data_IF_425876753513
#
_entry.id   IF_425876753513
#
_cell.length_a   1.000
_cell.length_b   1.000
_cell.length_c   1.000
_cell.angle_alpha   90.00
_cell.angle_beta   90.00
_cell.angle_gamma   90.00
#
_symmetry.space_group_name_H-M   'P 1'
#
loop_
_entity.id
_entity.type
_entity.pdbx_description
1 polymer ?
#
# COMPACT_ATOMS: atom_id res chain seq x y z
N UNK A 1 16.95 6.16 -36.89
CA UNK A 1 14.96 6.14 -37.24
C UNK A 1 15.34 5.21 -35.89
N UNK A 2 15.06 4.90 -35.05
CA UNK A 2 13.95 5.32 -34.11
C UNK A 2 12.29 4.42 -34.62
N UNK A 3 12.31 3.20 -33.90
CA UNK A 3 11.26 2.47 -34.08
C UNK A 3 10.78 2.07 -32.41
N UNK A 4 10.07 3.36 -31.67
CA UNK A 4 8.70 3.29 -31.01
C UNK A 4 8.96 2.11 -29.67
N UNK A 5 9.04 3.05 -28.55
CA UNK A 5 8.83 2.48 -27.32
C UNK A 5 7.70 1.89 -27.24
N UNK A 6 7.63 0.69 -26.57
CA UNK A 6 6.57 -0.30 -26.47
C UNK A 6 5.36 0.37 -25.66
N UNK A 7 4.33 0.35 -25.85
CA UNK A 7 3.20 0.55 -25.88
C UNK A 7 2.68 0.42 -23.91
N UNK A 8 3.09 1.71 -22.67
CA UNK A 8 2.77 1.31 -21.66
C UNK A 8 1.95 2.75 -20.91
N UNK A 9 0.98 3.04 -22.23
CA UNK A 9 0.07 4.03 -22.59
C UNK A 9 -1.55 3.64 -22.45
N UNK A 10 -1.62 2.85 -21.50
CA UNK A 10 -3.11 2.77 -21.11
C UNK A 10 -3.09 3.10 -19.32
N UNK A 11 -3.15 4.20 -18.84
CA UNK A 11 -2.84 4.97 -17.40
C UNK A 11 -4.66 5.06 -17.41
N UNK A 12 -5.53 3.80 -17.04
CA UNK A 12 -6.69 3.62 -17.38
C UNK A 12 -6.48 4.72 -16.02
N UNK A 13 -7.82 5.67 -16.00
CA UNK A 13 -8.13 6.22 -14.36
C UNK A 13 -8.00 5.47 -13.31
N UNK A 14 -7.38 5.73 -12.30
CA UNK A 14 -6.71 5.10 -11.36
C UNK A 14 -8.44 5.08 -10.12
N UNK A 15 -8.77 4.04 -10.90
CA UNK A 15 -10.18 3.24 -10.44
C UNK A 15 -10.04 3.04 -8.62
N UNK A 16 -10.40 3.73 -8.55
CA UNK A 16 -10.73 3.66 -6.85
C UNK A 16 -12.01 2.79 -6.20
N UNK A 17 -12.23 2.59 -5.09
CA UNK A 17 -13.50 1.39 -4.66
C UNK A 17 -13.38 1.84 -3.16
N UNK A 18 -14.37 1.30 -2.28
CA UNK A 18 -14.49 1.72 -0.81
C UNK A 18 -14.88 0.12 -0.51
N UNK A 19 -14.09 -0.60 0.35
CA UNK A 19 -14.78 -1.71 0.93
C UNK A 19 -14.83 -1.25 2.15
N UNK A 20 -16.17 -1.59 2.78
CA UNK A 20 -16.61 -1.39 3.70
C UNK A 20 -16.92 -2.99 4.34
N UNK A 21 -16.57 -2.41 5.62
CA UNK A 21 -16.63 -3.72 6.63
C UNK A 21 -18.02 -4.09 7.51
N UNK A 22 -18.24 -5.45 7.03
CA UNK A 22 -19.83 -5.59 7.32
C UNK A 22 -19.34 -5.51 9.22
N UNK A 23 -20.23 -5.20 10.26
CA UNK A 23 -20.40 -4.76 11.34
C UNK A 23 -19.11 -4.14 11.75
N UNK A 24 -18.59 -2.86 11.26
CA UNK A 24 -17.61 -1.88 11.46
C UNK A 24 -17.93 -0.69 10.92
N UNK A 25 -17.63 0.49 11.67
CA UNK A 25 -18.41 1.53 10.99
C UNK A 25 -16.89 2.49 10.41
N UNK A 26 -15.91 1.39 9.92
CA UNK A 26 -14.68 2.14 9.28
C UNK A 26 -14.41 1.49 7.93
N UNK A 27 -14.64 1.94 7.32
CA UNK A 27 -14.40 1.85 5.38
C UNK A 27 -12.94 2.06 4.66
N UNK A 28 -12.68 1.66 4.22
CA UNK A 28 -11.13 1.49 3.34
C UNK A 28 -11.18 1.90 1.77
N UNK A 29 -10.60 3.23 1.26
CA UNK A 29 -10.54 3.66 0.24
C UNK A 29 -9.43 2.47 -0.77
N UNK A 30 -9.52 1.54 -1.96
CA UNK A 30 -8.78 0.75 -1.83
C UNK A 30 -8.67 1.00 -4.09
N UNK A 31 -6.83 1.39 -3.89
CA UNK A 31 -6.35 1.65 -5.22
C UNK A 31 -5.39 0.47 -6.13
N UNK A 32 -5.03 0.57 -7.17
CA UNK A 32 -4.22 -0.05 -7.47
C UNK A 32 -2.91 0.90 -8.37
N UNK A 33 -1.49 0.45 -8.08
CA UNK A 33 -0.82 1.75 -8.61
C UNK A 33 0.31 0.35 -8.92
N UNK A 34 0.96 0.91 -10.08
CA UNK A 34 1.70 -0.53 -10.66
C UNK A 34 1.58 -1.63 -10.47
N UNK A 35 0.17 -2.16 -10.45
CA UNK A 35 -0.32 -3.75 -10.34
C UNK A 35 -0.38 -4.16 -9.36
N UNK A 36 -0.14 -3.46 -7.93
CA UNK A 36 0.06 -3.45 -6.40
C UNK A 36 -1.37 -2.85 -6.59
N UNK A 37 -2.30 -3.31 -5.39
CA UNK A 37 -3.33 -3.22 -4.55
C UNK A 37 -2.47 -2.16 -3.02
N UNK A 38 -3.30 -1.44 -3.40
CA UNK A 38 -3.57 -0.14 -1.88
C UNK A 38 -4.49 -0.11 -1.35
N UNK A 39 -4.48 0.16 -0.10
CA UNK A 39 -5.11 1.19 1.16
C UNK A 39 -4.70 2.01 1.91
N UNK A 40 -5.93 3.27 1.58
CA UNK A 40 -5.85 4.07 3.15
C UNK A 40 -5.69 4.40 4.25
N UNK A 41 -4.64 3.64 4.94
CA UNK A 41 -4.95 3.41 6.24
C UNK A 41 -5.99 4.61 7.23
N UNK A 42 -7.06 3.93 8.25
CA UNK A 42 -7.83 4.64 9.43
C UNK A 42 -7.16 5.28 10.16
N UNK A 43 -5.57 5.19 10.33
CA UNK A 43 -5.19 4.86 11.53
C UNK A 43 -5.48 4.25 13.01
N UNK A 44 -6.32 3.55 12.78
CA UNK A 44 -6.50 3.11 14.49
C UNK A 44 -6.15 1.41 14.70
N UNK A 45 -5.39 0.75 13.84
CA UNK A 45 -4.13 -0.28 14.14
C UNK A 45 -2.36 0.34 13.93
N UNK A 46 -2.59 1.25 12.86
CA UNK A 46 -1.19 1.66 12.80
C UNK A 46 -0.62 3.45 13.14
N UNK A 47 -1.88 3.99 14.04
CA UNK A 47 -1.51 5.29 14.14
C UNK A 47 -0.74 6.09 12.65
N UNK A 48 -1.01 5.76 11.64
CA UNK A 48 -0.88 6.44 10.71
C UNK A 48 -1.68 6.15 9.57
N UNK A 49 -2.90 6.90 10.21
CA UNK A 49 -4.55 7.48 9.32
C UNK A 49 -3.65 8.80 7.69
N UNK A 50 -4.42 7.96 7.26
CA UNK A 50 -4.54 8.86 5.77
C UNK A 50 -3.13 8.14 5.05
N UNK A 51 -2.07 7.06 5.64
CA UNK A 51 -1.06 6.80 5.06
C UNK A 51 -1.24 5.84 4.09
N UNK A 52 -1.00 5.91 2.62
CA UNK A 52 -1.57 4.77 1.91
C UNK A 52 -0.10 3.33 2.19
N UNK A 53 -0.66 2.33 2.09
CA UNK A 53 0.30 0.96 2.86
C UNK A 53 -0.22 -0.34 1.19
N UNK A 54 0.95 -1.22 1.00
CA UNK A 54 0.21 -2.44 -0.05
C UNK A 54 -0.27 -3.34 0.74
N UNK A 55 -0.69 -3.65 0.09
CA UNK A 55 -1.70 -5.00 0.48
C UNK A 55 -1.73 -6.49 -0.63
N UNK A 56 -2.16 -7.65 -0.59
CA UNK A 56 -2.21 -8.68 -1.05
C UNK A 56 -3.10 -9.48 -1.73
N UNK A 57 -4.31 -8.52 -0.86
CA UNK A 57 -5.68 -9.07 -1.52
C UNK A 57 -6.60 -8.76 -0.01
N UNK A 58 -7.65 -9.59 -0.23
CA UNK A 58 -8.36 -9.52 0.61
C UNK A 58 -9.03 -10.81 1.19
N UNK A 59 -8.78 -11.26 2.78
CA UNK A 59 -9.37 -12.61 3.07
C UNK A 59 -10.80 -12.63 2.93
N UNK A 60 -10.56 -13.95 1.97
CA UNK A 60 -12.39 -14.00 1.02
C UNK A 60 -12.94 -15.46 2.17
N UNK A 61 -12.24 -16.23 2.88
CA UNK A 61 -12.59 -17.25 3.90
C UNK A 61 -12.25 -16.91 5.38
N UNK A 62 -12.59 -17.50 6.20
CA UNK A 62 -12.08 -17.70 7.35
C UNK A 62 -11.05 -18.60 7.66
N UNK A 63 -10.45 -18.27 8.20
CA UNK A 63 -9.26 -19.34 8.77
C UNK A 63 -9.22 -19.39 10.63
N UNK A 64 -8.62 -20.48 10.98
CA UNK A 64 -8.93 -20.59 12.41
C UNK A 64 -8.50 -19.31 13.40
N UNK A 65 -7.36 -18.50 13.01
CA UNK A 65 -7.21 -17.91 13.74
C UNK A 65 -7.51 -16.12 12.99
N UNK A 66 -8.21 -15.92 11.69
CA UNK A 66 -8.49 -14.72 11.51
C UNK A 66 -9.97 -14.94 10.67
N UNK A 67 -10.88 -13.63 10.90
CA UNK A 67 -11.88 -13.17 10.95
C UNK A 67 -12.22 -12.88 8.72
N UNK A 68 -12.66 -13.72 7.77
CA UNK A 68 -13.01 -12.89 6.48
C UNK A 68 -13.01 -11.51 6.73
N UNK A 69 -12.52 -11.37 5.60
CA UNK A 69 -12.45 -9.65 5.20
C UNK A 69 -10.86 -8.90 5.90
N UNK A 70 -9.90 -9.97 6.34
CA UNK A 70 -8.77 -9.18 7.28
C UNK A 70 -7.51 -8.88 5.56
N UNK A 71 -7.15 -8.22 5.34
CA UNK A 71 -6.21 -7.66 4.88
C UNK A 71 -4.82 -8.26 4.55
N UNK A 72 -4.53 -8.77 3.55
CA UNK A 72 -3.43 -10.19 3.30
C UNK A 72 -2.40 -9.40 3.21
N UNK A 73 -1.51 -9.34 3.71
CA UNK A 73 0.05 -9.14 3.69
C UNK A 73 1.20 -10.16 3.10
N UNK A 74 1.85 -9.79 2.58
CA UNK A 74 3.29 -10.89 2.18
C UNK A 74 3.74 -11.48 3.30
N UNK A 75 3.76 -12.43 3.29
CA UNK A 75 4.61 -13.54 5.03
C UNK A 75 5.83 -13.02 4.78
N UNK A 76 6.58 -12.75 4.16
CA UNK A 76 8.16 -12.01 3.93
C UNK A 76 8.14 -10.76 4.58
N UNK A 77 7.35 -10.59 5.05
CA UNK A 77 6.50 -9.22 5.69
C UNK A 77 6.70 -9.60 7.39
N UNK A 78 6.84 -10.59 7.51
CA UNK A 78 6.33 -11.37 8.80
C UNK A 78 6.73 -12.54 9.62
N UNK A 79 7.40 -13.47 8.68
CA UNK A 79 8.04 -14.57 9.10
C UNK A 79 9.82 -14.41 9.45
N UNK A 80 10.27 -13.69 7.95
CA UNK A 80 11.79 -13.17 8.70
C UNK A 80 11.63 -12.47 9.43
N UNK A 81 12.26 -12.83 11.18
CA UNK A 81 12.48 -12.01 12.02
C UNK A 81 13.06 -10.45 11.31
N UNK A 82 12.76 -9.61 10.81
CA UNK A 82 13.21 -8.23 10.57
C UNK A 82 14.57 -8.15 10.17
N UNK A 83 15.26 -8.76 8.84
CA UNK A 83 16.51 -8.03 8.39
C UNK A 83 16.18 -6.69 7.58
N UNK A 84 15.55 -5.27 8.54
CA UNK A 84 15.41 -4.59 7.86
C UNK A 84 15.99 -3.87 6.65
N UNK A 85 17.29 -4.43 6.96
CA UNK A 85 18.53 -4.38 5.75
C UNK A 85 17.93 -5.11 3.80
N UNK A 86 16.99 -6.24 3.79
CA UNK A 86 16.92 -6.95 2.99
C UNK A 86 16.43 -5.78 2.37
N UNK A 87 14.64 -5.46 2.39
CA UNK A 87 13.87 -4.64 2.12
C UNK A 87 13.79 -3.05 1.66
N UNK A 88 14.52 -2.80 2.29
CA UNK A 88 15.03 -1.38 2.38
C UNK A 88 16.53 -0.82 1.58
N UNK A 89 17.57 -2.10 1.64
CA UNK A 89 18.74 -1.77 1.78
C UNK A 89 19.31 -1.38 3.18
N UNK A 90 20.40 -1.17 3.01
CA UNK A 90 21.39 -1.27 4.71
C UNK A 90 21.35 0.67 4.78
N UNK A 91 21.99 1.45 3.80
CA UNK A 91 21.16 2.93 4.02
C UNK A 91 20.42 3.19 4.21
N UNK A 92 19.26 2.50 3.83
CA UNK A 92 17.72 3.32 4.41
C UNK A 92 17.87 2.94 5.92
N UNK A 93 17.75 1.63 6.09
CA UNK A 93 17.59 1.08 7.57
C UNK A 93 18.64 1.54 8.30
N UNK A 94 19.90 2.42 8.06
CA UNK A 94 20.65 2.98 8.58
C UNK A 94 20.31 4.50 8.83
N UNK A 95 19.84 5.22 7.88
CA UNK A 95 18.92 6.25 8.38
C UNK A 95 17.76 6.31 9.03
N UNK A 96 16.78 5.34 8.77
CA UNK A 96 15.62 5.31 9.97
C UNK A 96 16.32 5.22 11.28
N UNK A 97 16.89 4.03 11.85
CA UNK A 97 17.60 3.86 12.55
C UNK A 97 18.25 5.22 13.32
N UNK A 98 19.38 5.86 12.79
CA UNK A 98 19.86 7.06 13.25
C UNK A 98 18.74 8.39 13.15
N UNK A 99 17.89 8.31 12.95
CA UNK A 99 16.47 9.67 12.59
C UNK A 99 15.88 9.15 14.33
N UNK A 100 15.42 7.80 14.64
CA UNK A 100 14.61 7.37 15.31
C UNK A 100 13.00 7.23 14.33
N UNK A 101 13.14 6.80 13.29
CA UNK A 101 11.92 6.69 12.46
C UNK A 101 11.19 5.66 12.64
N UNK A 102 12.05 4.18 13.29
CA UNK A 102 11.44 3.32 13.35
C UNK A 102 11.09 3.10 14.71
N UNK A 103 10.81 4.21 15.62
CA UNK A 103 10.04 3.62 16.96
C UNK A 103 8.44 4.62 16.40
N UNK A 104 8.22 5.07 15.04
CA UNK A 104 7.49 6.07 14.91
C UNK A 104 6.55 5.49 13.84
N UNK A 105 7.10 4.13 12.91
CA UNK A 105 6.32 3.78 11.93
C UNK A 105 7.21 2.33 12.21
N UNK A 106 5.84 1.37 11.93
CA UNK A 106 6.42 0.03 11.02
C UNK A 106 6.78 -0.02 9.56
N UNK A 107 8.24 -0.19 9.60
CA UNK A 107 8.55 0.27 7.46
C UNK A 107 8.04 -1.34 7.47
N UNK A 108 7.68 -2.70 8.12
CA UNK A 108 7.44 -3.47 7.14
C UNK A 108 5.97 -3.46 6.06
N UNK A 109 5.21 -2.78 6.85
CA UNK A 109 3.70 -1.94 6.19
C UNK A 109 4.18 -1.73 5.17
N UNK A 110 5.04 -1.16 4.38
CA UNK A 110 5.40 -0.07 3.22
C UNK A 110 6.06 -1.59 2.23
N UNK A 111 6.58 -2.74 2.70
CA UNK A 111 6.68 -3.52 1.67
C UNK A 111 8.34 -3.23 1.43
N UNK A 112 8.66 -3.15 0.37
CA UNK A 112 10.33 -2.74 0.19
C UNK A 112 10.15 -1.53 -0.61
N UNK A 113 11.86 -0.84 -0.57
CA UNK A 113 12.13 0.81 -1.18
C UNK A 113 11.17 1.18 -2.12
N UNK A 114 10.55 0.51 -3.56
CA UNK A 114 9.72 0.89 -4.15
C UNK A 114 8.28 1.04 -3.98
N UNK A 115 8.22 0.13 -2.65
CA UNK A 115 6.52 0.85 -2.35
C UNK A 115 6.45 1.89 -1.54
N UNK A 116 7.67 1.94 -0.52
CA UNK A 116 7.85 3.03 0.27
C UNK A 116 8.22 4.24 -0.54
N UNK A 117 8.60 4.39 -2.17
CA UNK A 117 8.88 5.65 -2.16
C UNK A 117 7.32 6.13 -3.05
N UNK A 118 6.69 4.69 -3.90
CA UNK A 118 5.15 5.13 -4.00
C UNK A 118 4.00 5.84 -2.97
N UNK A 119 4.64 5.38 -1.67
CA UNK A 119 3.44 5.92 -1.03
C UNK A 119 3.83 6.66 -0.33
N UNK A 120 4.78 7.40 -0.27
CA UNK A 120 5.63 8.50 -0.08
C UNK A 120 5.75 9.18 -1.06
N UNK A 121 5.40 9.16 -2.17
CA UNK A 121 5.13 9.61 -3.54
C UNK A 121 3.46 10.52 -3.67
N UNK A 122 2.64 10.20 -3.24
CA UNK A 122 1.13 10.07 -2.65
C UNK A 122 1.06 10.84 -1.88
N UNK A 123 1.79 10.81 -0.41
CA UNK A 123 1.90 11.69 0.68
C UNK A 123 0.71 10.66 1.87
N UNK A 124 0.35 11.91 2.46
CA UNK A 124 -0.75 12.01 3.82
C UNK A 124 -0.11 11.27 5.02
N UNK A 125 -0.91 11.22 5.85
CA UNK A 125 -0.54 10.78 7.35
C UNK A 125 1.20 10.65 8.00
N UNK A 126 1.72 9.35 7.88
CA UNK A 126 3.00 9.67 8.54
C UNK A 126 3.95 10.72 7.64
N UNK A 127 3.54 10.97 6.15
CA UNK A 127 4.58 11.89 5.70
C UNK A 127 4.22 13.43 5.61
N UNK A 128 3.16 13.26 6.37
CA UNK A 128 2.95 14.70 6.91
C UNK A 128 3.83 15.49 7.70
N UNK A 129 4.26 14.01 8.35
CA UNK A 129 4.99 14.39 10.19
C UNK A 129 6.43 14.93 9.84
N UNK A 130 7.44 15.75 10.49
CA UNK A 130 8.20 16.31 10.17
C UNK A 130 9.54 15.17 10.08
N UNK A 131 9.35 13.87 10.74
CA UNK A 131 10.69 13.06 10.56
C UNK A 131 9.73 12.00 9.31
N UNK A 132 8.42 12.03 8.66
CA UNK A 132 8.33 11.69 7.08
C UNK A 132 8.59 12.55 6.34
N UNK A 133 8.38 14.23 6.07
CA UNK A 133 8.80 14.77 5.19
C UNK A 133 10.53 14.37 5.06
N UNK A 134 11.24 14.46 6.07
CA UNK A 134 12.95 14.10 6.26
C UNK A 134 13.07 12.82 5.34
N UNK A 135 12.34 11.60 5.76
CA UNK A 135 12.64 10.65 5.10
C UNK A 135 12.07 10.81 3.65
N UNK A 136 11.42 11.23 3.31
CA UNK A 136 10.99 11.83 1.92
C UNK A 136 11.77 12.14 1.12
N UNK A 137 12.66 13.15 1.66
CA UNK A 137 13.29 13.96 1.22
C UNK A 137 14.49 12.49 0.45
N UNK A 138 15.16 12.29 1.56
CA UNK A 138 16.21 11.32 1.77
C UNK A 138 16.12 9.95 0.62
N UNK A 139 14.38 9.16 0.75
CA UNK A 139 13.76 8.87 -0.54
C UNK A 139 14.09 9.15 -1.84
N UNK A 140 13.88 10.50 -1.94
CA UNK A 140 13.19 11.14 -3.22
C UNK A 140 15.28 11.49 -3.83
N UNK A 141 15.77 11.45 -2.65
CA UNK A 141 17.47 11.76 -3.22
C UNK A 141 18.08 10.44 -3.88
N UNK A 142 17.98 9.25 -3.07
CA UNK A 142 18.76 8.37 -3.51
C UNK A 142 17.80 6.79 -4.42
N UNK A 143 16.68 7.70 -4.33
CA UNK A 143 15.17 6.64 -5.27
C UNK A 143 14.73 7.09 -6.24
N UNK A 144 15.26 8.37 -6.83
CA UNK A 144 13.76 9.19 -7.30
C UNK A 144 12.94 8.36 -8.92
N UNK A 145 13.78 6.75 -9.29
CA UNK A 145 12.94 6.07 -10.27
C UNK A 145 11.73 5.54 -9.97
N UNK A 146 11.66 5.53 -8.52
CA UNK A 146 10.36 4.90 -7.74
C UNK A 146 9.29 5.98 -7.42
N UNK A 147 9.96 7.63 -7.64
CA UNK A 147 8.53 8.32 -7.33
C UNK A 147 7.59 8.32 -8.08
N UNK A 148 6.06 8.03 -7.96
CA UNK A 148 5.06 8.82 -9.21
C UNK A 148 5.34 9.77 -9.82
N UNK A 149 4.75 10.03 -11.01
CA UNK A 149 4.88 11.20 -11.48
C UNK A 149 3.88 12.41 -10.52
N UNK A 150 3.31 13.67 -10.90
CA UNK A 150 2.97 14.83 -10.31
C UNK A 150 1.43 14.46 -10.76
N UNK A 151 1.19 14.17 -12.22
CA UNK A 151 -0.13 13.52 -12.22
C UNK A 151 -0.68 12.64 -11.94
N UNK A 152 0.04 11.37 -11.82
CA UNK A 152 -0.23 10.18 -11.17
C UNK A 152 -0.99 10.48 -9.84
N UNK A 153 -0.02 11.43 -8.95
CA UNK A 153 -0.06 12.09 -7.39
C UNK A 153 -1.85 12.55 -8.14
N UNK A 154 -1.70 13.77 -8.74
CA UNK A 154 -2.88 14.40 -9.03
C UNK A 154 -4.20 13.73 -9.07
N UNK A 155 -4.22 12.40 -9.88
CA UNK A 155 -5.21 11.67 -10.41
C UNK A 155 -5.57 10.99 -9.24
N UNK A 156 -4.53 10.65 -8.55
CA UNK A 156 -4.79 9.70 -6.94
C UNK A 156 -5.73 10.31 -6.14
N UNK A 157 -5.46 11.58 -5.64
CA UNK A 157 -5.55 12.41 -4.72
C UNK A 157 -7.30 13.21 -5.18
N UNK A 158 -7.46 13.27 -6.43
CA UNK A 158 -8.50 13.45 -6.54
C UNK A 158 -10.10 12.12 -6.76
N UNK A 159 -9.26 10.81 -7.30
CA UNK A 159 -10.35 10.00 -6.84
C UNK A 159 -10.45 9.65 -5.24
N UNK A 160 -9.09 9.70 -4.69
CA UNK A 160 -10.01 9.60 -3.09
C UNK A 160 -10.80 11.05 -2.38
N UNK A 161 -11.27 12.25 -2.96
CA UNK A 161 -12.17 13.00 -2.70
C UNK A 161 -13.04 12.74 -2.91
N UNK A 162 -13.60 11.54 -4.14
CA UNK A 162 -15.01 11.62 -4.95
C UNK A 162 -16.25 10.71 -3.43
N UNK A 163 -16.83 10.90 -3.49
CA UNK A 163 -17.96 10.58 -2.79
C UNK A 163 -18.85 9.70 -3.58
N UNK A 164 -18.88 9.51 -4.67
CA UNK A 164 -19.85 8.38 -5.46
C UNK A 164 -18.79 7.29 -6.33
N UNK A 165 -18.06 6.74 -5.11
CA UNK A 165 -17.18 5.37 -5.44
C UNK A 165 -17.75 4.36 -5.13
N UNK A 166 -17.90 3.44 -6.02
CA UNK A 166 -18.51 2.12 -5.91
C UNK A 166 -17.90 1.47 -4.32
N UNK A 167 -18.85 1.04 -3.30
CA UNK A 167 -18.62 0.45 -2.34
C UNK A 167 -18.98 -0.71 -2.19
N UNK A 168 -17.55 -2.16 -2.04
CA UNK A 168 -18.40 -3.35 -2.01
C UNK A 168 -18.40 -3.97 -0.19
N UNK A 169 -18.99 -4.44 -0.09
CA UNK A 169 -19.15 -5.07 1.23
C UNK A 169 -18.76 -6.40 1.41
N UNK A 170 -18.40 -7.30 0.56
CA UNK A 170 -17.69 -8.37 0.10
C UNK A 170 -16.44 -8.82 -0.40
N UNK A 171 -15.81 -9.64 0.33
CA UNK A 171 -14.19 -9.61 0.05
C UNK A 171 -13.88 -9.56 -1.17
N UNK A 172 -14.60 -11.06 -1.89
CA UNK A 172 -14.48 -11.72 -3.27
C UNK A 172 -14.83 -10.60 -4.21
N UNK A 173 -15.99 -9.53 -3.98
CA UNK A 173 -16.06 -8.42 -5.03
C UNK A 173 -14.67 -7.75 -5.39
N UNK A 174 -14.39 -7.43 -3.60
CA UNK A 174 -13.01 -6.49 -3.93
C UNK A 174 -11.64 -7.42 -4.56
N UNK A 175 -11.90 -8.49 -4.02
CA UNK A 175 -10.61 -9.26 -5.21
C UNK A 175 -10.82 -9.59 -6.45
N UNK A 176 -11.74 -9.92 -7.29
CA UNK A 176 -12.77 -9.93 -8.12
C UNK A 176 -12.05 -8.48 -9.05
N UNK A 177 -13.00 -7.53 -8.14
CA UNK A 177 -12.17 -6.19 -9.09
C UNK A 177 -10.15 -5.70 -8.84
N UNK A 178 -9.72 -6.39 -8.16
CA UNK A 178 -8.45 -6.40 -7.93
C UNK A 178 -7.56 -7.30 -8.82
N UNK A 179 -8.25 -8.39 -9.61
CA UNK A 179 -8.11 -9.06 -10.50
C UNK A 179 -8.12 -8.41 -11.76
N UNK A 180 -9.27 -7.22 -12.26
CA UNK A 180 -9.91 -6.88 -13.48
C UNK A 180 -8.79 -5.82 -13.47
N UNK A 181 -8.41 -5.24 -12.41
CA UNK A 181 -7.29 -4.23 -12.71
C UNK A 181 -5.87 -4.43 -12.77
N UNK A 182 -5.61 -6.15 -12.96
CA UNK A 182 -4.29 -6.08 -13.31
C UNK A 182 -3.51 -6.52 -11.92
N UNK A 183 -3.87 -6.86 -11.30
CA UNK A 183 -3.28 -7.35 -9.67
C UNK A 183 -2.51 -8.46 -10.20
N UNK A 184 -1.56 -8.38 -10.53
CA UNK A 184 -0.34 -9.72 -10.41
C UNK A 184 -0.47 -10.90 -9.34
N UNK A 185 -0.42 -10.46 -8.22
CA UNK A 185 -0.08 -11.33 -6.91
C UNK A 185 -1.51 -11.49 -5.68
N UNK A 186 -2.51 -11.42 -6.17
CA UNK A 186 -3.55 -11.50 -5.34
C UNK A 186 -3.78 -13.25 -4.89
N UNK A 187 -3.91 -13.12 -3.35
CA UNK A 187 -4.31 -14.06 -2.53
C UNK A 187 -3.12 -14.98 -2.07
N UNK A 188 -1.52 -14.54 -2.54
CA UNK A 188 -0.61 -15.34 -1.76
C UNK A 188 -0.32 -16.21 -0.33
N UNK A 189 -1.72 -16.96 -0.25
CA UNK A 189 -2.59 -17.90 0.60
C UNK A 189 -2.04 -19.04 0.50
N UNK A 190 -0.94 -19.69 -0.38
CA UNK A 190 -0.94 -21.29 0.91
C UNK A 190 0.25 -21.49 1.23
N UNK A 191 0.08 -21.10 3.05
CA UNK A 191 1.35 -21.40 3.90
C UNK A 191 2.05 -20.55 4.13
N UNK A 192 2.00 -18.95 3.10
CA UNK A 192 2.92 -17.67 2.48
C UNK A 192 2.01 -16.30 3.35
N UNK A 193 1.65 -15.97 3.84
CA UNK A 193 0.78 -14.73 4.16
C UNK A 193 0.19 -14.30 5.65
N UNK A 194 0.66 -13.18 5.86
CA UNK A 194 0.64 -12.25 7.49
C UNK A 194 -0.96 -11.52 7.14
N UNK A 195 -1.79 -12.08 7.65
CA UNK A 195 -3.11 -11.04 8.22
C UNK A 195 -3.56 -10.03 8.90
N UNK A 196 -3.76 -8.83 8.59
CA UNK A 196 -4.09 -7.48 9.34
C UNK A 196 -5.74 -7.33 9.58
N UNK A 197 -5.90 -7.33 10.48
CA UNK A 197 -6.94 -6.74 11.15
C UNK A 197 -7.74 -5.68 10.36
N UNK A 198 -8.46 -5.28 10.13
CA UNK A 198 -9.10 -3.74 9.56
C UNK A 198 -9.65 -3.13 10.51
N UNK A 199 -9.20 -2.85 11.68
CA UNK A 199 -9.96 -1.85 12.62
C UNK A 199 -10.13 -0.51 11.89
#
# INVERSE_FOLDING_TARGET
MISTESDKNILSNNTMIVFNFPNRTSYRRITVINSYPWYQSTGRNSGYEGTWFFFGGILETKTNHHARGWFIKPKSLAEEHYNKTRFFGSNVCHYVRKHSIHKLISFSRFGDIEKACISASIGGGFWQSCKGKRLKCYLKKNYPKYFLSPEIIQNIRQSAMRNDLTIYSDPEQVNLWLREQGVTTLGVLHNQSLLMCPN
#
